data_IF_048433322303
#
_entry.id   IF_048433322303
#
_cell.length_a   1.000
_cell.length_b   1.000
_cell.length_c   1.000
_cell.angle_alpha   90.00
_cell.angle_beta   90.00
_cell.angle_gamma   90.00
#
_symmetry.space_group_name_H-M   'P 1'
#
loop_
_entity.id
_entity.type
_entity.pdbx_description
1 polymer ?
#
# COMPACT_ATOMS: atom_id res chain seq x y z
N UNK A 1 -39.15 -11.26 50.09
CA UNK A 1 -38.05 -10.83 49.50
C UNK A 1 -37.69 -9.34 50.35
N UNK A 2 -36.81 -9.17 50.84
CA UNK A 2 -36.18 -7.79 51.43
C UNK A 2 -35.43 -7.76 51.57
N UNK A 3 -35.34 -6.06 50.81
CA UNK A 3 -34.63 -4.91 50.11
C UNK A 3 -33.74 -4.64 51.13
N UNK A 4 -32.20 -4.54 50.81
CA UNK A 4 -31.17 -4.01 51.76
C UNK A 4 -31.88 -2.17 51.85
N UNK A 5 -31.45 -2.46 53.38
CA UNK A 5 -32.25 -1.68 54.44
C UNK A 5 -31.68 -0.16 54.12
N UNK A 6 -30.58 0.28 53.07
CA UNK A 6 -29.83 1.52 52.71
C UNK A 6 -30.63 2.32 51.75
N UNK A 7 -31.84 1.79 51.15
CA UNK A 7 -32.63 2.14 50.03
C UNK A 7 -33.82 2.76 50.66
N UNK A 8 -34.14 3.14 51.87
CA UNK A 8 -35.19 3.57 52.43
C UNK A 8 -34.96 4.96 52.56
N UNK A 9 -35.67 5.80 51.71
CA UNK A 9 -35.46 7.43 52.22
C UNK A 9 -36.98 7.87 52.65
N UNK A 10 -36.50 7.68 54.12
CA UNK A 10 -37.82 8.02 54.78
C UNK A 10 -36.66 9.05 55.85
N UNK A 11 -36.36 10.29 55.03
CA UNK A 11 -36.57 11.41 55.85
C UNK A 11 -36.52 12.70 55.11
N UNK A 12 -38.07 13.07 55.90
CA UNK A 12 -38.28 14.57 55.27
C UNK A 12 -37.29 15.45 55.36
N UNK A 13 -37.33 16.69 54.77
CA UNK A 13 -36.05 17.56 54.99
C UNK A 13 -35.99 18.10 56.03
N UNK A 14 -35.27 18.00 57.00
CA UNK A 14 -34.96 18.76 58.38
C UNK A 14 -34.51 20.30 57.87
N UNK A 15 -34.80 21.01 58.89
CA UNK A 15 -34.68 22.48 58.61
C UNK A 15 -34.28 23.01 59.72
N UNK A 16 -33.18 24.11 59.29
CA UNK A 16 -33.18 24.89 60.69
C UNK A 16 -33.46 26.01 60.70
N UNK A 17 -34.02 26.33 61.29
CA UNK A 17 -34.53 27.53 61.86
C UNK A 17 -33.13 28.46 62.67
N UNK A 18 -33.49 29.74 61.65
CA UNK A 18 -32.28 30.78 61.83
C UNK A 18 -33.63 32.11 61.74
N UNK A 19 -33.88 32.35 63.36
CA UNK A 19 -34.92 33.35 63.16
C UNK A 19 -36.09 32.98 62.27
N UNK A 20 -36.47 34.13 61.38
CA UNK A 20 -38.01 34.07 60.49
C UNK A 20 -37.86 33.44 59.40
N UNK A 21 -37.01 32.81 58.95
CA UNK A 21 -35.97 32.11 57.67
C UNK A 21 -35.79 30.10 57.93
N UNK A 22 -36.80 29.57 57.07
CA UNK A 22 -36.25 28.22 57.32
C UNK A 22 -35.09 27.44 56.34
N UNK A 23 -33.76 27.59 56.63
CA UNK A 23 -32.71 27.11 55.78
C UNK A 23 -32.74 24.78 55.69
N UNK A 24 -32.85 24.50 54.12
CA UNK A 24 -32.14 23.03 54.30
C UNK A 24 -31.03 22.92 55.25
N UNK A 25 -31.23 22.16 56.44
CA UNK A 25 -30.12 21.53 57.24
C UNK A 25 -28.88 20.96 56.27
N UNK A 26 -28.19 21.96 56.22
CA UNK A 26 -27.22 21.62 55.71
C UNK A 26 -25.77 20.46 55.98
N UNK A 27 -25.82 20.61 57.36
CA UNK A 27 -25.19 19.53 58.38
C UNK A 27 -24.45 17.67 57.63
N UNK A 28 -25.75 17.49 57.24
CA UNK A 28 -25.25 16.05 56.59
C UNK A 28 -24.04 16.39 55.59
N UNK A 29 -24.08 17.15 54.63
CA UNK A 29 -22.66 17.69 53.76
C UNK A 29 -21.66 18.28 54.10
N UNK A 30 -21.59 18.04 55.65
CA UNK A 30 -19.99 18.52 56.07
C UNK A 30 -19.95 17.35 57.06
N UNK A 31 -20.57 16.36 57.04
CA UNK A 31 -19.68 15.10 57.95
C UNK A 31 -18.31 15.06 57.21
N UNK A 32 -17.41 14.54 58.09
CA UNK A 32 -16.25 13.88 57.36
C UNK A 32 -16.37 12.65 57.24
N UNK A 33 -16.56 12.71 55.52
CA UNK A 33 -15.83 11.37 54.67
C UNK A 33 -14.94 10.65 55.56
N UNK A 34 -14.58 9.71 56.19
CA UNK A 34 -13.59 8.63 56.65
C UNK A 34 -14.29 7.87 56.22
N UNK A 35 -13.66 6.90 54.83
CA UNK A 35 -13.50 5.94 54.65
C UNK A 35 -13.53 4.54 55.33
N UNK A 36 -13.82 3.50 55.79
CA UNK A 36 -13.17 2.78 56.58
C UNK A 36 -12.40 1.79 56.31
N UNK A 37 -10.91 1.49 56.46
CA UNK A 37 -9.43 1.48 56.27
C UNK A 37 -9.49 0.28 54.75
N UNK A 38 -10.65 -1.20 55.00
CA UNK A 38 -10.84 -1.52 54.05
C UNK A 38 -11.03 -1.30 52.30
N UNK A 39 -11.74 -0.05 52.68
CA UNK A 39 -12.33 0.42 51.26
C UNK A 39 -10.74 1.25 50.91
N UNK A 40 -10.26 1.70 51.39
CA UNK A 40 -9.14 2.50 50.75
C UNK A 40 -7.81 1.70 50.61
N UNK A 41 -8.08 0.52 51.64
CA UNK A 41 -7.12 -0.81 50.98
C UNK A 41 -7.65 -1.18 49.50
N UNK A 42 -8.86 -1.34 49.02
CA UNK A 42 -9.56 -2.17 48.21
C UNK A 42 -8.92 -1.03 46.55
N UNK A 43 -9.13 0.61 47.02
CA UNK A 43 -9.29 1.33 46.02
C UNK A 43 -7.60 1.30 45.65
N UNK A 44 -6.58 1.41 46.82
CA UNK A 44 -5.16 1.40 46.74
C UNK A 44 -4.82 -0.24 45.69
N UNK A 45 -5.44 -1.50 46.23
CA UNK A 45 -5.00 -2.35 45.26
C UNK A 45 -5.82 -2.58 43.85
N UNK A 46 -7.01 -1.86 43.84
CA UNK A 46 -7.46 -1.64 41.87
C UNK A 46 -6.64 -0.51 41.34
N UNK A 47 -6.32 0.13 42.31
CA UNK A 47 -5.78 1.54 41.33
C UNK A 47 -4.22 0.88 40.84
N UNK A 48 -3.85 -0.14 41.41
CA UNK A 48 -2.45 -0.72 41.12
C UNK A 48 -2.38 -1.63 40.24
N UNK A 49 -3.38 -2.32 40.46
CA UNK A 49 -4.04 -3.40 38.93
C UNK A 49 -4.42 -2.31 37.86
N UNK A 50 -4.82 -1.62 38.03
CA UNK A 50 -5.55 -0.70 36.94
C UNK A 50 -3.44 -0.07 36.46
N UNK A 51 -2.83 0.28 37.15
CA UNK A 51 -1.30 0.99 36.65
C UNK A 51 -0.60 -0.14 36.09
N UNK A 52 -1.18 -1.14 36.59
CA UNK A 52 -0.20 -2.49 35.77
C UNK A 52 -0.58 -3.05 34.75
N UNK A 53 -2.23 -2.67 34.52
CA UNK A 53 -3.10 -2.92 33.04
C UNK A 53 -2.49 -2.03 32.17
N UNK A 54 -2.55 -0.72 32.96
CA UNK A 54 -2.71 0.46 31.99
C UNK A 54 -0.81 0.51 31.39
N UNK A 55 -0.04 0.28 32.06
CA UNK A 55 1.65 -0.10 31.76
C UNK A 55 2.18 -0.83 30.68
N UNK A 56 1.21 -1.88 30.74
CA UNK A 56 0.96 -3.09 29.60
C UNK A 56 0.52 -3.15 28.70
N UNK A 57 -0.34 -2.13 28.31
CA UNK A 57 -0.98 -1.84 27.31
C UNK A 57 -0.28 -0.68 26.55
N UNK A 58 0.38 0.17 26.97
CA UNK A 58 0.66 1.17 26.96
C UNK A 58 2.13 0.81 26.40
N UNK A 59 3.36 -0.10 27.27
CA UNK A 59 4.23 -0.54 26.52
C UNK A 59 3.98 -1.55 25.62
N UNK A 60 2.90 -2.13 25.06
CA UNK A 60 2.34 -2.50 23.39
C UNK A 60 2.31 -1.89 22.60
N UNK A 61 1.76 -0.82 22.48
CA UNK A 61 1.41 0.35 21.87
C UNK A 61 2.88 0.75 21.92
N UNK A 62 3.90 1.36 22.56
CA UNK A 62 5.10 2.05 22.20
C UNK A 62 6.10 1.22 21.73
N UNK A 63 6.04 -0.27 21.73
CA UNK A 63 6.93 -1.79 20.83
C UNK A 63 6.64 -1.31 19.72
N UNK A 64 4.72 -1.13 19.51
CA UNK A 64 4.41 -1.22 18.17
C UNK A 64 4.86 -0.02 17.28
N UNK A 65 4.76 0.93 17.82
CA UNK A 65 5.57 2.44 17.40
C UNK A 65 7.27 2.07 17.12
N UNK A 66 7.54 1.98 18.25
CA UNK A 66 9.59 2.01 18.19
C UNK A 66 10.07 0.78 17.17
N UNK A 67 9.59 -0.37 17.19
CA UNK A 67 9.83 -1.84 16.79
C UNK A 67 9.12 -2.19 15.34
N UNK A 68 7.54 -1.24 15.39
CA UNK A 68 6.72 -1.34 14.08
C UNK A 68 7.21 -1.21 12.96
N UNK A 69 8.05 0.13 12.69
CA UNK A 69 8.52 0.74 11.67
C UNK A 69 10.01 -0.24 11.00
N UNK A 70 10.38 -1.00 11.83
CA UNK A 70 11.81 -1.87 11.21
C UNK A 70 11.38 -2.95 10.90
N UNK A 71 10.26 -3.41 11.72
CA UNK A 71 9.72 -4.53 10.98
C UNK A 71 8.76 -4.57 9.46
N UNK A 72 8.44 -3.46 9.38
CA UNK A 72 7.61 -2.85 8.32
C UNK A 72 8.92 -3.03 7.17
N UNK A 73 10.08 -2.33 7.72
CA UNK A 73 11.31 -2.54 6.74
C UNK A 73 11.71 -3.48 6.12
N UNK A 74 12.28 -4.31 7.40
CA UNK A 74 12.54 -5.74 7.19
C UNK A 74 11.84 -6.90 5.84
N UNK A 75 10.11 -6.93 6.42
CA UNK A 75 9.34 -7.08 5.09
C UNK A 75 9.32 -6.30 3.81
N UNK A 76 9.29 -5.50 3.57
CA UNK A 76 9.74 -4.72 2.48
C UNK A 76 10.56 -4.99 1.79
N UNK A 77 12.09 -5.47 3.10
CA UNK A 77 13.38 -5.44 1.90
C UNK A 77 12.94 -7.25 1.77
N UNK A 78 12.61 -7.66 2.81
CA UNK A 78 12.37 -9.52 2.38
C UNK A 78 11.53 -9.37 1.10
N UNK A 79 10.15 -8.81 0.91
CA UNK A 79 9.22 -8.89 -0.37
C UNK A 79 10.08 -8.09 -1.45
N UNK A 80 10.70 -7.11 -1.33
CA UNK A 80 11.93 -6.51 -2.59
C UNK A 80 12.57 -7.68 -3.06
N UNK A 81 13.28 -8.65 -2.12
CA UNK A 81 14.10 -9.12 -2.46
C UNK A 81 13.67 -11.10 -2.35
N UNK A 82 12.71 -11.47 -2.73
CA UNK A 82 12.20 -12.86 -2.77
C UNK A 82 12.04 -12.91 -3.98
N UNK A 83 12.00 -14.36 -4.18
CA UNK A 83 12.39 -15.03 -5.87
C UNK A 83 10.95 -14.97 -6.24
N UNK A 84 10.71 -14.10 -7.35
CA UNK A 84 9.32 -13.59 -7.75
C UNK A 84 9.96 -12.93 -8.74
N UNK A 85 9.70 -13.79 -10.43
CA UNK A 85 9.62 -13.11 -11.48
C UNK A 85 9.18 -12.17 -12.22
N UNK A 86 9.62 -11.22 -12.99
CA UNK A 86 8.55 -10.41 -13.77
C UNK A 86 8.05 -11.12 -15.21
N UNK A 87 9.06 -12.17 -15.76
CA UNK A 87 8.35 -12.59 -16.92
C UNK A 87 7.83 -12.11 -17.89
N UNK A 88 8.99 -11.20 -18.59
CA UNK A 88 7.70 -9.93 -19.20
C UNK A 88 7.81 -10.18 -20.33
N UNK A 89 6.86 -9.97 -21.24
CA UNK A 89 6.35 -10.47 -22.47
C UNK A 89 7.19 -9.79 -23.57
N UNK A 90 7.90 -10.55 -24.65
CA UNK A 90 8.73 -9.65 -25.46
C UNK A 90 7.93 -8.96 -26.62
N UNK A 91 7.45 -7.49 -26.56
CA UNK A 91 6.12 -6.63 -27.48
C UNK A 91 6.38 -6.77 -28.76
N UNK A 92 7.99 -7.21 -29.48
CA UNK A 92 7.91 -7.58 -31.21
C UNK A 92 7.58 -8.70 -31.35
N UNK A 93 7.14 -9.68 -30.44
CA UNK A 93 6.68 -10.88 -30.71
C UNK A 93 5.17 -10.78 -30.94
N UNK A 94 4.09 -9.50 -29.48
CA UNK A 94 3.01 -9.63 -30.00
C UNK A 94 2.28 -8.35 -30.64
N UNK A 95 3.18 -7.23 -31.21
CA UNK A 95 2.86 -6.54 -31.86
C UNK A 95 1.94 -6.72 -33.53
N UNK A 96 1.81 -8.08 -33.75
CA UNK A 96 1.03 -8.15 -34.91
C UNK A 96 -0.40 -9.32 -34.71
N UNK A 97 -0.06 -9.64 -33.45
CA UNK A 97 -1.41 -10.28 -32.88
C UNK A 97 -2.73 -8.92 -32.15
N UNK A 98 -3.55 -9.67 -32.48
CA UNK A 98 -4.61 -9.05 -31.80
C UNK A 98 -5.01 -9.19 -30.14
N UNK A 99 -5.55 -8.54 -29.67
CA UNK A 99 -5.61 -8.67 -27.96
C UNK A 99 -6.20 -10.05 -27.65
N UNK A 100 -6.83 -11.06 -28.11
CA UNK A 100 -7.71 -12.17 -27.68
C UNK A 100 -6.17 -13.53 -28.18
N UNK A 101 -5.81 -13.20 -28.83
CA UNK A 101 -4.36 -13.76 -29.18
C UNK A 101 -3.17 -13.24 -28.35
N UNK A 102 -3.42 -12.15 -27.97
CA UNK A 102 -2.41 -11.54 -26.58
C UNK A 102 -2.60 -12.41 -25.12
N UNK A 103 -3.90 -12.36 -25.12
CA UNK A 103 -4.63 -12.83 -24.11
C UNK A 103 -4.06 -14.33 -23.19
N UNK A 104 -4.79 -15.12 -25.10
CA UNK A 104 -4.15 -16.49 -25.19
C UNK A 104 -2.67 -16.88 -24.44
N UNK A 105 -2.29 -16.18 -25.25
CA UNK A 105 -0.61 -15.93 -25.03
C UNK A 105 0.05 -15.79 -22.97
N UNK A 106 -0.82 -15.33 -22.66
CA UNK A 106 -0.73 -14.68 -21.31
C UNK A 106 -0.97 -16.04 -20.33
N UNK A 107 -2.47 -16.50 -21.04
CA UNK A 107 -2.77 -17.55 -20.06
C UNK A 107 -2.34 -18.73 -20.39
N UNK A 108 -1.41 -18.68 -21.48
CA UNK A 108 -0.51 -20.04 -21.89
C UNK A 108 0.60 -20.00 -21.11
N UNK A 109 1.30 -18.82 -21.27
CA UNK A 109 2.17 -18.43 -20.38
C UNK A 109 2.36 -18.64 -18.42
N UNK A 110 1.20 -19.18 -18.62
CA UNK A 110 0.68 -19.26 -16.88
C UNK A 110 0.56 -17.98 -15.97
N UNK A 111 0.20 -16.81 -16.81
CA UNK A 111 -0.12 -15.19 -15.59
C UNK A 111 -1.18 -15.08 -15.90
N UNK A 112 -1.08 -15.06 -14.23
CA UNK A 112 -2.51 -14.30 -13.12
C UNK A 112 -2.62 -12.91 -13.66
N UNK A 113 -4.06 -12.68 -14.39
CA UNK A 113 -3.89 -11.48 -14.86
C UNK A 113 -4.97 -10.71 -14.13
N UNK A 114 -4.88 -9.30 -14.01
CA UNK A 114 -6.43 -8.56 -13.27
C UNK A 114 -6.15 -7.21 -14.66
N UNK A 115 -7.67 -7.47 -15.08
CA UNK A 115 -8.16 -6.84 -16.58
C UNK A 115 -8.87 -5.09 -16.15
N UNK A 116 -8.06 -4.18 -16.53
CA UNK A 116 -8.64 -3.32 -16.05
C UNK A 116 -9.87 -2.88 -17.68
N UNK A 117 -9.43 -3.39 -18.11
CA UNK A 117 -10.28 -3.12 -19.70
C UNK A 117 -11.77 -3.25 -19.54
N UNK A 118 -12.46 -2.40 -20.14
CA UNK A 118 -14.22 -2.93 -20.43
C UNK A 118 -14.09 -3.40 -22.11
N UNK A 119 -15.59 -4.16 -22.19
CA UNK A 119 -15.58 -4.84 -23.38
C UNK A 119 -15.74 -3.74 -24.62
N UNK A 120 -14.62 -4.48 -25.40
CA UNK A 120 -14.45 -3.75 -26.47
C UNK A 120 -13.33 -1.94 -26.41
N UNK A 121 -12.86 -1.78 -25.53
CA UNK A 121 -12.00 -1.07 -24.97
C UNK A 121 -10.54 -1.79 -25.66
N UNK A 122 -9.65 -1.02 -26.01
CA UNK A 122 -7.90 -1.62 -25.91
C UNK A 122 -7.67 -2.08 -24.78
N UNK A 123 -7.11 -3.19 -24.91
CA UNK A 123 -6.76 -4.40 -24.05
C UNK A 123 -5.52 -3.27 -22.68
N UNK A 124 -6.29 -3.49 -21.32
CA UNK A 124 -5.44 -2.82 -20.59
C UNK A 124 -5.23 -4.10 -19.41
N UNK A 125 -4.18 -4.76 -19.09
CA UNK A 125 -4.37 -5.86 -18.33
C UNK A 125 -3.19 -5.76 -17.27
N UNK A 126 -2.94 -6.27 -15.85
CA UNK A 126 -2.17 -6.22 -15.16
C UNK A 126 -2.15 -7.87 -14.44
N UNK A 127 -0.52 -8.20 -14.91
CA UNK A 127 0.06 -8.94 -14.62
C UNK A 127 0.11 -9.48 -12.99
N UNK A 128 -0.22 -10.52 -12.42
CA UNK A 128 -0.12 -10.23 -10.38
C UNK A 128 1.10 -11.16 -10.75
N UNK A 129 1.48 -10.63 -9.04
CA UNK A 129 2.61 -11.93 -8.78
C UNK A 129 2.41 -13.09 -8.80
N UNK A 130 3.34 -14.21 -8.95
CA UNK A 130 2.59 -15.33 -8.77
C UNK A 130 2.39 -16.10 -7.26
N UNK A 131 2.83 -15.59 -6.54
CA UNK A 131 2.82 -15.85 -5.39
C UNK A 131 1.39 -15.17 -4.79
N UNK A 132 0.33 -14.87 -5.27
CA UNK A 132 -1.17 -13.41 -5.03
C UNK A 132 -1.86 -14.29 -5.42
N UNK A 133 -2.81 -13.84 -5.18
CA UNK A 133 -4.32 -14.40 -5.90
C UNK A 133 -5.38 -13.10 -5.88
N UNK A 134 -6.29 -13.61 -7.63
CA UNK A 134 -6.70 -12.46 -8.20
C UNK A 134 -7.71 -11.86 -7.08
N UNK A 135 -8.36 -12.43 -6.30
CA UNK A 135 -8.91 -12.20 -4.88
C UNK A 135 -8.71 -11.11 -4.14
N UNK A 136 -7.23 -11.43 -3.72
CA UNK A 136 -6.71 -10.53 -2.70
C UNK A 136 -6.46 -9.10 -3.83
N UNK A 137 -5.33 -9.50 -4.72
CA UNK A 137 -5.29 -8.52 -5.74
C UNK A 137 -6.42 -7.61 -5.98
N UNK A 138 -7.72 -8.06 -6.11
CA UNK A 138 -8.53 -6.90 -6.69
C UNK A 138 -9.06 -6.30 -5.70
N UNK A 139 -9.36 -6.25 -4.10
CA UNK A 139 -9.09 -5.82 -3.10
C UNK A 139 -8.47 -4.35 -2.93
N UNK A 140 -7.02 -4.96 -3.35
CA UNK A 140 -5.65 -4.41 -3.21
C UNK A 140 -5.85 -3.01 -4.46
N UNK A 141 -5.91 -3.73 -4.84
CA UNK A 141 -5.85 -2.92 -6.48
C UNK A 141 -7.02 -1.75 -6.82
N UNK A 142 -8.29 -2.10 -6.35
CA UNK A 142 -9.66 -1.67 -6.09
C UNK A 142 -9.61 -0.11 -4.92
N UNK A 143 -8.13 -0.37 -3.95
CA UNK A 143 -7.69 1.21 -3.29
C UNK A 143 -6.87 1.81 -3.94
N UNK A 144 -6.34 1.47 -4.67
CA UNK A 144 -5.21 2.58 -5.67
C UNK A 144 -4.04 2.02 -5.15
N UNK A 145 -3.33 2.04 -6.40
CA UNK A 145 -1.31 1.89 -6.34
C UNK A 145 -1.06 2.70 -5.06
N UNK A 146 -1.51 4.46 -5.54
CA UNK A 146 -1.00 5.11 -4.25
C UNK A 146 -1.29 5.05 -2.89
N UNK A 147 -2.62 4.52 -2.45
CA UNK A 147 -2.73 4.38 -1.17
C UNK A 147 -2.45 3.20 -0.54
N UNK A 148 -1.49 2.47 -1.20
CA UNK A 148 -0.68 1.11 -0.95
C UNK A 148 0.18 1.85 0.32
N UNK A 149 0.19 0.82 1.72
CA UNK A 149 1.20 0.86 2.66
C UNK A 149 2.43 0.47 1.79
N UNK A 150 4.01 0.04 2.33
CA UNK A 150 5.10 0.36 1.54
C UNK A 150 5.07 -1.26 1.60
N UNK A 151 4.79 -2.26 2.81
CA UNK A 151 4.88 -3.61 3.23
C UNK A 151 4.01 -4.52 1.58
N UNK A 152 2.77 -4.07 1.77
CA UNK A 152 1.47 -4.31 0.23
C UNK A 152 1.68 -3.95 -0.43
N UNK A 153 2.58 -2.70 -0.90
CA UNK A 153 3.16 -2.26 -2.25
C UNK A 153 4.56 -3.25 -2.80
N UNK A 154 6.02 -3.08 -1.78
CA UNK A 154 6.16 -4.30 -2.04
C UNK A 154 6.02 -5.84 -2.07
N UNK A 155 4.79 -5.64 -1.92
CA UNK A 155 4.29 -7.19 -1.97
C UNK A 155 3.86 -7.44 -3.19
N UNK A 156 3.22 -6.35 -4.12
CA UNK A 156 2.11 -6.36 -5.07
C UNK A 156 2.90 -5.48 -6.53
N UNK A 157 3.78 -5.08 -6.04
CA UNK A 157 4.27 -4.27 -7.04
C UNK A 157 5.07 -5.13 -7.80
N UNK A 158 6.49 -6.37 -7.18
CA UNK A 158 7.26 -6.97 -7.56
C UNK A 158 7.02 -7.99 -7.83
N UNK A 159 7.41 -7.66 -9.70
CA UNK A 159 6.85 -9.37 -10.44
C UNK A 159 5.88 -8.94 -11.04
N UNK A 160 4.77 -7.87 -10.72
CA UNK A 160 3.79 -7.47 -11.61
C UNK A 160 4.52 -6.43 -12.33
N UNK A 161 3.48 -6.04 -13.55
CA UNK A 161 3.75 -5.54 -14.60
C UNK A 161 2.33 -5.20 -15.29
N UNK A 162 1.88 -3.98 -15.84
CA UNK A 162 0.57 -3.21 -16.14
C UNK A 162 0.70 -3.59 -18.27
N UNK A 163 -0.02 -4.71 -18.91
CA UNK A 163 0.74 -4.09 -20.21
C UNK A 163 -1.00 -3.38 -20.78
N UNK A 164 -0.55 -2.65 -21.72
CA UNK A 164 -2.04 -2.06 -22.29
C UNK A 164 -1.55 -2.23 -23.95
N UNK A 165 -2.58 -1.71 -24.68
CA UNK A 165 -2.50 -1.57 -26.39
C UNK A 165 -3.18 -0.08 -26.89
N UNK A 166 -2.59 0.22 -27.72
CA UNK A 166 -3.94 1.59 -28.41
C UNK A 166 -3.38 1.11 -29.76
N UNK A 167 -4.19 1.44 -30.52
CA UNK A 167 -4.43 0.79 -31.99
C UNK A 167 -5.32 1.85 -32.92
N UNK A 168 -5.61 3.42 -32.16
CA UNK A 168 -5.66 4.17 -32.84
C UNK A 168 -5.25 4.82 -34.55
N UNK A 169 -3.96 5.49 -33.87
CA UNK A 169 -3.05 6.07 -34.95
C UNK A 169 -2.06 5.08 -35.13
N UNK A 170 -2.08 3.89 -35.94
CA UNK A 170 -1.01 2.89 -35.64
C UNK A 170 -1.04 1.93 -34.30
N UNK A 171 -0.08 0.77 -34.18
CA UNK A 171 -0.07 0.00 -32.89
C UNK A 171 0.88 0.22 -31.65
N UNK A 172 0.62 0.62 -30.92
CA UNK A 172 1.39 0.84 -29.58
C UNK A 172 0.89 0.17 -28.67
N UNK A 173 2.29 -0.43 -27.77
CA UNK A 173 2.38 -1.36 -26.85
C UNK A 173 3.02 -0.81 -26.03
N UNK A 174 2.59 -0.90 -24.69
CA UNK A 174 3.35 -0.54 -23.54
C UNK A 174 3.37 -1.64 -22.10
N UNK A 175 4.63 -2.07 -21.47
CA UNK A 175 4.20 -2.79 -20.19
C UNK A 175 4.85 -1.64 -19.20
N UNK A 176 4.51 -1.24 -18.52
CA UNK A 176 4.91 -0.51 -16.78
C UNK A 176 4.58 -1.18 -15.72
N UNK A 177 6.07 -0.89 -15.12
CA UNK A 177 6.17 -1.42 -13.68
C UNK A 177 7.11 -0.67 -12.68
N UNK A 178 6.78 -0.86 -11.45
CA UNK A 178 7.88 -0.44 -10.57
C UNK A 178 9.26 -1.49 -10.47
N UNK A 179 10.71 -0.99 -10.53
CA UNK A 179 11.32 -1.58 -10.31
C UNK A 179 12.22 -1.10 -8.80
N UNK A 180 11.91 -1.86 -8.06
CA UNK A 180 12.08 -1.22 -6.73
C UNK A 180 13.12 -2.05 -6.61
N UNK A 181 14.33 -2.34 -6.88
CA UNK A 181 15.74 -2.88 -6.90
C UNK A 181 16.71 -1.80 -8.16
N UNK A 182 16.19 -1.18 -8.70
CA UNK A 182 16.87 -0.17 -9.94
C UNK A 182 17.73 0.68 -8.89
N UNK A 183 19.32 0.61 -8.86
CA UNK A 183 19.89 1.75 -8.33
C UNK A 183 19.87 2.91 -9.04
N UNK A 184 19.25 3.33 -10.40
CA UNK A 184 19.15 4.47 -10.52
C UNK A 184 18.68 4.50 -11.63
N UNK A 185 17.73 5.53 -12.49
CA UNK A 185 17.36 5.18 -14.19
C UNK A 185 17.78 4.85 -15.27
N UNK A 186 19.15 4.92 -14.71
CA UNK A 186 19.95 4.07 -15.81
C UNK A 186 19.65 2.33 -16.37
N UNK A 187 19.94 2.08 -14.76
CA UNK A 187 20.19 0.84 -13.98
C UNK A 187 18.39 0.25 -14.87
N UNK A 188 17.72 0.88 -14.30
CA UNK A 188 16.29 0.67 -14.61
C UNK A 188 16.22 0.16 -16.45
N UNK A 189 16.63 1.67 -17.11
CA UNK A 189 16.63 1.08 -18.61
C UNK A 189 17.04 0.16 -18.61
N UNK A 190 18.83 0.07 -18.50
CA UNK A 190 19.24 -1.25 -19.08
C UNK A 190 18.38 -2.57 -18.79
N UNK A 191 18.02 -3.04 -17.65
CA UNK A 191 17.28 -4.06 -17.19
C UNK A 191 16.31 -4.09 -18.27
N UNK A 192 15.57 -3.45 -18.24
CA UNK A 192 14.18 -3.10 -19.08
C UNK A 192 14.31 -3.87 -20.87
N UNK A 193 15.82 -2.98 -21.38
CA UNK A 193 16.23 -3.31 -22.76
C UNK A 193 17.01 -4.98 -22.44
N UNK A 194 17.59 -5.28 -21.77
CA UNK A 194 17.82 -6.81 -21.47
C UNK A 194 16.70 -7.71 -21.48
N UNK A 195 15.34 -7.54 -20.98
CA UNK A 195 14.38 -8.01 -20.64
C UNK A 195 13.77 -8.33 -21.90
N UNK A 196 13.60 -6.78 -22.79
CA UNK A 196 13.08 -7.07 -24.13
C UNK A 196 14.18 -7.48 -25.23
N UNK A 197 15.48 -8.24 -25.02
CA UNK A 197 16.61 -8.61 -25.67
C UNK A 197 17.01 -7.26 -26.54
N UNK A 198 16.53 -6.24 -26.33
CA UNK A 198 16.89 -4.58 -27.18
C UNK A 198 18.05 -4.17 -26.64
N UNK A 199 19.03 -3.92 -27.34
CA UNK A 199 20.59 -3.23 -27.57
C UNK A 199 20.30 -1.82 -27.75
N UNK A 200 20.97 -0.98 -26.75
CA UNK A 200 21.07 0.58 -27.03
C UNK A 200 21.76 0.52 -28.40
N UNK A 201 21.32 1.59 -29.02
CA UNK A 201 22.10 2.07 -30.29
C UNK A 201 23.19 2.42 -30.37
N UNK A 202 24.14 2.20 -30.65
CA UNK A 202 25.68 2.54 -30.67
C UNK A 202 26.05 4.40 -30.40
N UNK A 203 26.53 4.62 -29.14
CA UNK A 203 26.67 5.75 -28.80
C UNK A 203 25.29 6.50 -28.27
N UNK A 204 24.36 6.21 -28.28
CA UNK A 204 23.16 6.25 -27.62
C UNK A 204 23.07 7.30 -26.10
N UNK A 205 23.18 8.54 -25.66
CA UNK A 205 23.08 9.18 -24.46
C UNK A 205 21.96 8.88 -23.30
N UNK A 206 21.33 8.80 -22.24
CA UNK A 206 20.23 8.76 -21.77
C UNK A 206 20.04 10.33 -21.74
N UNK A 207 18.58 10.64 -22.36
CA UNK A 207 17.64 11.46 -22.50
C UNK A 207 16.45 11.61 -21.27
N UNK A 208 16.30 13.13 -21.20
CA UNK A 208 15.36 13.65 -20.35
C UNK A 208 14.48 14.21 -20.83
N UNK A 209 12.85 14.21 -21.43
CA UNK A 209 11.89 14.59 -21.68
C UNK A 209 11.61 16.07 -20.75
N UNK A 210 10.38 16.51 -21.76
CA UNK A 210 10.19 17.96 -21.16
C UNK A 210 8.96 18.09 -19.88
N UNK A 211 8.84 16.52 -19.47
CA UNK A 211 8.09 16.32 -18.10
C UNK A 211 8.91 15.48 -17.00
N UNK A 212 10.43 15.43 -17.53
CA UNK A 212 11.53 15.03 -16.49
C UNK A 212 11.44 13.59 -16.48
N UNK A 213 11.11 12.71 -17.36
CA UNK A 213 11.40 11.45 -17.21
C UNK A 213 13.09 11.20 -18.03
N UNK A 214 13.30 10.41 -17.41
CA UNK A 214 14.94 9.74 -18.20
C UNK A 214 14.39 8.71 -18.94
N UNK A 215 15.20 8.74 -20.45
CA UNK A 215 14.40 7.71 -21.48
C UNK A 215 15.80 7.17 -22.72
N UNK A 216 15.52 6.35 -23.22
CA UNK A 216 16.18 5.69 -24.24
C UNK A 216 15.28 5.79 -25.41
N UNK A 217 15.53 5.70 -26.31
CA UNK A 217 14.87 5.31 -28.15
C UNK A 217 15.52 4.94 -28.70
N UNK A 218 14.71 3.52 -29.59
CA UNK A 218 15.28 2.97 -30.72
C UNK A 218 14.67 2.57 -31.59
N UNK A 219 15.16 1.25 -32.67
CA UNK A 219 14.35 0.56 -33.49
C UNK A 219 14.64 -0.97 -33.28
N UNK A 220 13.75 -1.55 -33.46
CA UNK A 220 13.57 -3.50 -33.37
C UNK A 220 13.09 -3.56 -34.80
N UNK A 221 13.57 -4.77 -35.46
CA UNK A 221 12.79 -5.19 -36.77
C UNK A 221 11.97 -6.53 -36.24
N UNK A 222 10.64 -6.57 -36.68
CA UNK A 222 9.85 -7.44 -36.20
C UNK A 222 9.04 -7.76 -37.52
N UNK A 223 8.05 -8.96 -37.16
CA UNK A 223 7.68 -9.95 -38.39
C UNK A 223 6.83 -8.63 -39.40
N UNK A 224 6.61 -7.93 -38.48
CA UNK A 224 5.27 -6.99 -38.93
C UNK A 224 6.09 -5.49 -38.96
N UNK A 225 7.53 -5.53 -39.75
CA UNK A 225 7.83 -4.33 -39.90
C UNK A 225 8.64 -3.58 -38.83
N UNK A 226 9.98 -2.77 -39.23
CA UNK A 226 10.39 -2.04 -38.39
C UNK A 226 9.80 -1.47 -37.23
N UNK A 227 9.83 -1.31 -35.83
CA UNK A 227 9.19 -1.01 -34.94
C UNK A 227 10.01 0.17 -34.04
N UNK A 228 9.43 1.48 -34.05
CA UNK A 228 10.51 2.35 -32.92
C UNK A 228 10.17 1.71 -31.43
N UNK A 229 10.78 1.64 -30.69
CA UNK A 229 10.81 1.35 -29.44
C UNK A 229 11.51 2.72 -28.13
N UNK A 230 10.46 3.01 -27.21
CA UNK A 230 11.22 4.09 -25.64
C UNK A 230 11.12 2.93 -24.56
N UNK A 231 11.95 3.47 -23.92
CA UNK A 231 11.93 2.87 -22.74
C UNK A 231 12.55 4.00 -21.74
N UNK A 232 11.39 4.66 -21.07
CA UNK A 232 11.44 5.50 -19.93
C UNK A 232 11.37 5.03 -18.62
N UNK A 233 11.84 5.87 -17.63
CA UNK A 233 11.59 5.98 -16.39
C UNK A 233 11.85 7.06 -15.20
N UNK A 234 11.26 7.23 -14.44
CA UNK A 234 10.91 8.29 -13.40
C UNK A 234 10.92 7.60 -12.00
N UNK A 235 11.38 8.45 -11.07
CA UNK A 235 11.33 7.99 -9.56
C UNK A 235 10.04 7.77 -9.04
N UNK A 236 9.74 6.60 -8.60
CA UNK A 236 8.85 5.77 -8.35
C UNK A 236 7.76 6.83 -7.18
N UNK A 237 8.44 7.74 -6.51
CA UNK A 237 7.71 8.28 -5.93
C UNK A 237 6.82 9.86 -6.58
N UNK A 238 7.54 10.16 -7.83
CA UNK A 238 6.49 10.92 -8.61
C UNK A 238 5.39 10.33 -9.28
N UNK A 239 5.26 9.38 -9.30
CA UNK A 239 3.98 8.14 -9.92
C UNK A 239 3.14 7.66 -8.61
N UNK A 240 3.57 7.41 -7.53
CA UNK A 240 3.32 6.95 -6.63
C UNK A 240 3.88 7.19 -5.10
N UNK A 241 3.39 8.43 -4.61
CA UNK A 241 4.01 8.57 -3.07
C UNK A 241 3.88 7.37 -2.25
N UNK A 242 4.26 6.77 -2.35
CA UNK A 242 4.15 5.16 -1.06
C UNK A 242 5.61 5.92 0.07
N UNK A 243 5.36 6.28 1.01
CA UNK A 243 6.10 5.85 2.22
C UNK A 243 6.88 4.81 2.41
N UNK A 244 8.02 4.62 2.43
CA UNK A 244 8.80 3.47 3.21
C UNK A 244 9.35 2.60 2.11
N UNK A 245 9.10 2.25 0.95
CA UNK A 245 9.78 2.19 -0.46
C UNK A 245 11.38 2.54 -0.65
N UNK A 246 12.28 1.94 -1.24
CA UNK A 246 13.60 2.42 -1.47
C UNK A 246 13.13 3.80 -2.39
N UNK A 247 14.23 4.74 -1.91
CA UNK A 247 13.81 6.66 -2.53
C UNK A 247 15.00 6.14 -4.36
N UNK A 248 15.89 4.40 -4.49
CA UNK A 248 15.70 4.59 -6.19
C UNK A 248 14.88 3.73 -6.86
N UNK A 249 14.02 3.45 -6.02
CA UNK A 249 12.88 2.55 -6.99
C UNK A 249 12.48 3.76 -8.10
N UNK A 250 12.48 3.27 -9.29
CA UNK A 250 11.70 3.81 -10.59
C UNK A 250 10.66 2.97 -11.06
N UNK A 251 9.91 4.07 -11.26
CA UNK A 251 8.23 3.20 -12.24
C UNK A 251 9.01 3.87 -13.76
N UNK A 252 8.79 2.73 -14.40
CA UNK A 252 9.71 2.07 -15.35
C UNK A 252 8.43 1.94 -16.51
N UNK A 253 8.63 2.68 -18.30
CA UNK A 253 7.21 2.58 -19.32
C UNK A 253 8.05 2.02 -20.20
N UNK A 254 8.14 0.77 -20.93
CA UNK A 254 8.40 0.33 -22.28
C UNK A 254 7.87 0.37 -22.94
N UNK A 255 7.85 1.07 -24.29
CA UNK A 255 6.80 1.33 -25.22
C UNK A 255 7.41 0.74 -26.66
N UNK A 256 6.61 0.01 -27.40
CA UNK A 256 6.80 -0.29 -28.62
C UNK A 256 5.66 0.32 -29.57
N UNK A 257 6.05 0.71 -31.09
CA UNK A 257 5.12 1.67 -31.56
C UNK A 257 5.77 1.49 -33.21
N UNK A 258 4.48 1.28 -33.78
CA UNK A 258 4.06 0.81 -35.16
C UNK A 258 3.57 1.86 -35.92
N UNK A 259 4.19 2.48 -36.81
CA UNK A 259 3.43 3.21 -37.71
C UNK A 259 2.83 2.83 -38.78
#
# INVERSE_FOLDING_TARGET
MDFPKFLRHDDAPRYRQDGAVNHPDASVLLRPFDPPRYIIAACVVGALIAAIAGGFVASRAIDQILHGAERNAATVEENINREVSYDFPQLASLISLDDESILSQFSEAGYTTYEFSEEGAPLDVMKLPSDTTLADAAIVYAGGIGNMDAVTASKYLVGSWRFSTDREEGVTMSIRYADLKAADAASAIQTALEAQGWTAPEGAELQTDSVGNTYMEGTVETDAGTCSWRVACVPLSDMYDISGLPETAQYVGVHLTMN
#
